data_IF_613121992104
#
_entry.id   IF_613121992104
#
_cell.length_a   1.000
_cell.length_b   1.000
_cell.length_c   1.000
_cell.angle_alpha   90.00
_cell.angle_beta   90.00
_cell.angle_gamma   90.00
#
_symmetry.space_group_name_H-M   'P 1'
#
loop_
_entity.id
_entity.type
_entity.pdbx_description
1 polymer ?
#
# COMPACT_ATOMS: atom_id res chain seq x y z
N UNK A 1 -38.70 15.14 -30.70
CA UNK A 1 -37.36 14.97 -30.23
C UNK A 1 -37.14 14.31 -29.24
N UNK A 2 -36.01 13.02 -29.16
CA UNK A 2 -35.99 11.99 -27.54
C UNK A 2 -34.83 12.81 -26.91
N UNK A 3 -34.57 12.82 -25.99
CA UNK A 3 -34.06 13.12 -24.73
C UNK A 3 -33.14 11.70 -23.98
N UNK A 4 -32.24 10.90 -24.85
CA UNK A 4 -32.35 10.17 -23.61
C UNK A 4 -31.52 10.45 -22.70
N UNK A 5 -32.11 10.28 -21.20
CA UNK A 5 -31.14 10.44 -19.63
C UNK A 5 -30.16 9.08 -19.82
N UNK A 6 -28.64 9.25 -19.59
CA UNK A 6 -28.14 8.47 -19.58
C UNK A 6 -27.94 7.35 -17.99
N UNK A 7 -28.03 6.23 -18.57
CA UNK A 7 -28.06 4.96 -17.41
C UNK A 7 -26.59 5.11 -16.60
N UNK A 8 -27.37 5.96 -15.24
CA UNK A 8 -26.24 5.43 -14.50
C UNK A 8 -26.03 4.20 -14.27
N UNK A 9 -24.65 3.81 -14.84
CA UNK A 9 -24.15 2.39 -14.60
C UNK A 9 -23.42 2.67 -13.85
N UNK A 10 -23.84 1.91 -12.64
CA UNK A 10 -23.52 1.31 -11.16
C UNK A 10 -22.60 0.25 -11.93
N UNK A 11 -20.86 1.06 -11.75
CA UNK A 11 -19.85 0.40 -11.21
C UNK A 11 -20.24 -0.70 -10.39
N UNK A 12 -20.61 -2.21 -10.90
CA UNK A 12 -20.83 -3.23 -10.49
C UNK A 12 -19.65 -3.95 -9.36
N UNK A 13 -19.52 -2.96 -7.71
CA UNK A 13 -18.38 -3.65 -7.46
C UNK A 13 -18.93 -5.05 -6.97
N UNK A 14 -18.52 -6.09 -8.03
CA UNK A 14 -18.13 -7.68 -7.55
C UNK A 14 -16.95 -8.09 -9.13
N UNK A 15 -16.64 -7.82 -8.21
CA UNK A 15 -14.49 -7.85 -8.94
C UNK A 15 -14.64 -9.01 -8.00
N UNK A 16 -15.24 -10.26 -8.61
CA UNK A 16 -14.51 -11.55 -7.60
C UNK A 16 -12.99 -11.41 -7.49
N UNK A 17 -12.08 -11.42 -6.79
CA UNK A 17 -11.12 -11.38 -6.67
C UNK A 17 -10.40 -12.62 -6.78
N UNK A 18 -10.08 -12.62 -8.10
CA UNK A 18 -9.22 -13.47 -9.30
C UNK A 18 -7.64 -13.90 -8.17
N UNK A 19 -7.23 -14.80 -7.16
CA UNK A 19 -6.50 -14.62 -6.49
C UNK A 19 -5.35 -15.42 -7.52
N UNK A 20 -5.81 -16.09 -8.94
CA UNK A 20 -4.80 -16.02 -9.80
C UNK A 20 -3.82 -15.04 -10.37
N UNK A 21 -3.67 -13.52 -10.42
CA UNK A 21 -2.91 -13.11 -10.79
C UNK A 21 -2.21 -12.37 -9.31
N UNK A 22 -2.12 -12.64 -8.33
CA UNK A 22 -1.32 -12.26 -7.22
C UNK A 22 0.00 -12.78 -7.41
N UNK A 23 0.12 -14.19 -7.84
CA UNK A 23 1.55 -14.59 -7.76
C UNK A 23 2.41 -13.89 -9.20
N UNK A 24 1.46 -13.82 -10.32
CA UNK A 24 2.29 -13.39 -10.60
C UNK A 24 2.84 -11.78 -10.84
N UNK A 25 2.08 -10.69 -10.40
CA UNK A 25 2.05 -9.06 -9.78
C UNK A 25 3.29 -9.01 -8.81
N UNK A 26 3.33 -10.93 -7.33
CA UNK A 26 4.43 -10.93 -6.87
C UNK A 26 5.41 -11.25 -7.36
N UNK A 27 5.44 -11.81 -8.09
CA UNK A 27 6.91 -12.16 -9.08
C UNK A 27 7.82 -10.90 -9.97
N UNK A 28 6.36 -10.18 -10.68
CA UNK A 28 7.20 -8.68 -10.66
C UNK A 28 7.59 -7.79 -9.58
N UNK A 29 6.84 -7.89 -8.67
CA UNK A 29 7.71 -7.34 -7.42
C UNK A 29 9.00 -7.79 -6.92
N UNK A 30 9.37 -9.06 -6.65
CA UNK A 30 10.18 -9.56 -6.74
C UNK A 30 11.39 -9.00 -7.93
N UNK A 31 10.99 -9.45 -9.05
CA UNK A 31 12.18 -8.83 -10.14
C UNK A 31 13.03 -7.43 -9.52
N UNK A 32 11.64 -6.90 -9.51
CA UNK A 32 12.09 -5.07 -9.32
C UNK A 32 12.82 -5.07 -8.03
N UNK A 33 12.46 -5.36 -6.71
CA UNK A 33 13.68 -5.91 -5.83
C UNK A 33 14.70 -6.63 -5.52
N UNK A 34 14.87 -7.50 -6.58
CA UNK A 34 16.12 -7.87 -6.74
C UNK A 34 17.24 -6.98 -7.77
N UNK A 35 16.72 -6.41 -8.34
CA UNK A 35 17.37 -5.40 -8.97
C UNK A 35 17.85 -4.36 -8.93
N UNK A 36 17.13 -3.86 -7.58
CA UNK A 36 17.22 -2.71 -6.93
C UNK A 36 18.69 -2.61 -5.54
N UNK A 37 18.90 -1.85 -5.06
CA UNK A 37 19.77 -1.70 -3.90
C UNK A 37 19.20 -2.26 -3.08
N UNK A 38 19.55 -3.04 -2.36
CA UNK A 38 19.24 -3.76 -0.92
C UNK A 38 19.19 -2.63 0.08
N UNK A 39 17.82 -3.17 0.12
CA UNK A 39 17.17 -2.22 1.59
C UNK A 39 15.92 -2.53 2.21
N UNK A 40 15.55 -2.04 3.06
CA UNK A 40 14.55 -2.56 4.26
C UNK A 40 13.30 -2.44 3.07
N UNK A 41 12.15 -3.30 3.40
CA UNK A 41 10.65 -3.08 2.87
C UNK A 41 10.02 -2.48 4.21
N UNK A 42 9.16 -1.67 3.98
CA UNK A 42 7.77 -1.46 4.63
C UNK A 42 6.80 -1.51 4.19
N UNK A 43 5.22 -2.07 4.76
CA UNK A 43 4.27 -2.80 3.89
C UNK A 43 2.87 -1.79 4.53
N UNK A 44 2.28 -1.48 4.11
CA UNK A 44 0.97 -1.76 4.41
C UNK A 44 -0.20 -2.42 3.38
N UNK A 45 -0.67 -3.52 4.38
CA UNK A 45 -0.92 -4.69 3.61
C UNK A 45 -2.17 -5.20 4.19
N UNK A 46 -3.16 -5.89 3.49
CA UNK A 46 -4.42 -6.42 3.99
C UNK A 46 -4.06 -7.48 4.77
N UNK A 47 -3.52 -8.49 4.92
CA UNK A 47 -2.95 -9.28 5.55
C UNK A 47 -1.90 -9.52 6.79
N UNK A 48 -1.39 -8.17 6.85
CA UNK A 48 -0.22 -8.62 7.78
C UNK A 48 1.40 -8.70 7.27
N UNK A 49 1.41 -8.61 6.04
CA UNK A 49 2.88 -8.71 5.06
C UNK A 49 2.42 -10.81 5.28
N UNK A 50 1.27 -11.55 5.14
CA UNK A 50 1.18 -12.80 5.01
C UNK A 50 1.63 -13.36 3.59
N UNK A 51 0.97 -12.99 2.56
CA UNK A 51 1.30 -12.77 1.25
C UNK A 51 2.95 -12.69 1.11
N UNK A 52 3.17 -11.39 0.93
CA UNK A 52 4.74 -11.28 1.26
C UNK A 52 6.07 -11.98 1.24
N UNK A 53 5.58 -12.80 2.71
CA UNK A 53 6.29 -13.89 3.45
C UNK A 53 6.16 -14.92 2.50
N UNK A 54 4.77 -15.44 2.12
CA UNK A 54 4.78 -16.49 1.23
C UNK A 54 5.06 -16.41 -0.21
N UNK A 55 5.06 -15.71 -1.02
CA UNK A 55 4.94 -15.51 -2.23
C UNK A 55 6.55 -14.70 -2.62
N UNK A 56 6.90 -13.86 -1.94
CA UNK A 56 7.85 -13.24 -2.47
C UNK A 56 9.27 -13.85 -1.44
N UNK A 57 9.07 -14.05 -0.27
CA UNK A 57 10.07 -14.36 0.98
C UNK A 57 10.70 -13.60 1.27
N UNK A 58 10.16 -12.54 1.23
CA UNK A 58 10.80 -11.41 1.85
C UNK A 58 9.63 -10.91 3.12
N UNK A 59 10.93 -10.45 4.36
CA UNK A 59 10.48 -9.61 5.19
C UNK A 59 10.02 -8.26 5.21
N UNK A 60 8.69 -7.90 5.45
CA UNK A 60 8.41 -6.57 5.51
C UNK A 60 8.40 -5.75 6.85
N UNK A 61 8.50 -4.75 7.18
CA UNK A 61 7.99 -3.90 8.58
C UNK A 61 6.50 -3.52 8.30
N UNK A 62 5.84 -4.40 8.89
CA UNK A 62 4.09 -3.76 9.05
C UNK A 62 4.33 -2.13 9.45
N UNK A 63 3.68 -1.37 8.36
CA UNK A 63 2.86 -0.16 8.61
C UNK A 63 1.52 -0.04 9.12
N UNK A 64 0.90 0.18 10.50
CA UNK A 64 -0.19 0.37 11.02
C UNK A 64 -1.69 0.84 10.16
N UNK A 65 -2.73 -0.32 10.45
CA UNK A 65 -3.72 0.25 10.05
C UNK A 65 -4.37 1.45 10.68
N UNK A 66 -5.07 2.29 10.18
CA UNK A 66 -6.05 3.17 10.61
C UNK A 66 -6.53 2.75 12.29
N UNK A 67 -6.64 1.38 12.23
CA UNK A 67 -7.73 0.79 13.21
C UNK A 67 -6.45 0.56 14.11
N UNK A 68 -5.51 0.22 13.73
CA UNK A 68 -4.35 0.41 15.14
C UNK A 68 -3.90 1.70 15.41
N UNK A 69 -4.10 2.52 14.72
CA UNK A 69 -3.98 3.91 14.93
C UNK A 69 -4.73 4.66 15.52
N UNK A 70 -6.32 3.99 15.73
CA UNK A 70 -7.53 4.34 16.67
C UNK A 70 -6.62 4.03 18.20
N UNK A 71 -6.07 3.59 18.44
CA UNK A 71 -5.63 2.84 19.63
C UNK A 71 -5.00 4.52 20.11
N UNK A 72 -4.13 5.13 19.12
CA UNK A 72 -3.72 6.49 19.77
C UNK A 72 -4.89 7.59 19.63
N UNK A 73 -5.84 6.98 18.53
CA UNK A 73 -7.00 8.45 18.47
C UNK A 73 -7.89 8.39 19.86
N UNK A 74 -7.81 7.62 20.63
CA UNK A 74 -8.51 7.80 22.18
C UNK A 74 -8.13 9.00 22.83
N UNK A 75 -6.18 9.37 22.63
CA UNK A 75 -5.64 10.42 23.24
C UNK A 75 -5.25 11.71 22.03
N UNK A 76 -6.28 12.02 21.03
CA UNK A 76 -5.93 12.85 20.05
C UNK A 76 -4.80 12.77 19.01
N UNK A 77 -4.54 11.51 18.27
CA UNK A 77 -3.20 12.05 17.48
C UNK A 77 -3.16 13.17 16.72
N UNK A 78 -2.27 13.80 16.78
CA UNK A 78 -1.27 14.58 16.11
C UNK A 78 -0.58 14.76 14.83
N UNK A 79 -0.50 15.32 14.07
CA UNK A 79 0.30 15.23 12.84
C UNK A 79 2.26 14.90 13.27
N UNK A 80 2.55 15.73 14.96
CA UNK A 80 3.94 14.86 15.21
C UNK A 80 3.67 13.44 15.90
N UNK A 81 2.88 12.13 15.75
CA UNK A 81 2.47 11.34 15.68
C UNK A 81 2.47 10.43 14.56
N UNK A 82 2.29 11.24 13.81
CA UNK A 82 2.33 10.48 12.16
C UNK A 82 4.06 10.80 11.93
N UNK A 83 4.65 12.24 12.10
CA UNK A 83 6.19 12.39 11.73
C UNK A 83 6.84 10.88 12.43
N UNK A 84 6.61 10.67 13.73
CA UNK A 84 7.35 9.65 14.69
C UNK A 84 7.25 8.00 14.05
N UNK A 85 5.56 7.75 13.61
CA UNK A 85 5.45 6.71 12.81
C UNK A 85 6.63 6.64 11.37
N UNK A 86 6.20 7.77 11.00
CA UNK A 86 6.99 7.64 9.74
C UNK A 86 8.71 7.55 10.02
N UNK A 87 8.68 8.06 10.63
CA UNK A 87 10.39 8.07 11.15
C UNK A 87 10.93 6.33 11.51
N UNK A 88 10.39 5.47 11.57
CA UNK A 88 10.57 4.17 12.37
C UNK A 88 10.19 3.92 10.22
N UNK A 89 9.74 4.28 9.73
CA UNK A 89 9.37 3.56 8.33
C UNK A 89 10.45 4.13 7.19
N UNK A 90 10.79 5.77 7.39
CA UNK A 90 12.39 5.99 6.68
C UNK A 90 13.84 5.18 7.19
N UNK A 91 13.76 4.16 8.37
CA UNK A 91 15.06 3.52 7.51
C UNK A 91 15.15 2.45 6.69
N UNK A 92 13.80 2.56 6.17
CA UNK A 92 13.77 1.33 4.63
C UNK A 92 14.12 1.96 3.45
N UNK A 93 14.00 1.47 2.61
CA UNK A 93 14.37 2.10 0.96
C UNK A 93 13.33 2.16 0.51
N UNK A 94 12.51 0.53 0.95
CA UNK A 94 11.30 0.66 -0.22
C UNK A 94 9.53 0.84 0.94
N UNK A 95 8.60 1.59 0.01
CA UNK A 95 7.42 1.29 0.95
C UNK A 95 6.22 0.99 0.20
N UNK A 96 5.86 -0.51 0.26
CA UNK A 96 4.93 -1.08 -0.69
C UNK A 96 3.00 -0.94 -0.17
N UNK A 97 2.69 -0.71 -1.05
CA UNK A 97 1.27 -0.42 -0.62
C UNK A 97 0.40 -1.55 -1.47
N UNK A 98 -0.56 -2.74 -0.28
CA UNK A 98 -1.29 -3.81 -1.13
C UNK A 98 -2.64 -3.65 -0.57
N UNK A 99 -3.23 -2.30 0.20
CA UNK A 99 -4.19 -2.22 1.13
C UNK A 99 -4.81 -0.85 0.30
N UNK A 100 -5.14 -0.42 -1.20
CA UNK A 100 -5.11 1.00 -1.22
C UNK A 100 -6.40 1.71 -0.66
N UNK A 101 -7.22 0.48 -0.13
CA UNK A 101 -8.48 0.91 0.48
C UNK A 101 -8.40 1.81 2.10
N UNK A 102 -7.55 1.08 2.22
CA UNK A 102 -6.72 1.83 3.68
C UNK A 102 -5.60 2.56 3.51
N UNK A 103 -5.10 2.66 2.60
CA UNK A 103 -4.65 4.02 2.19
C UNK A 103 -5.35 5.07 2.27
N UNK A 104 -6.63 4.84 1.37
CA UNK A 104 -7.37 6.14 1.12
C UNK A 104 -8.06 6.63 2.62
N UNK A 105 -7.79 5.72 3.54
CA UNK A 105 -8.26 6.43 5.19
C UNK A 105 -6.88 7.08 5.52
N UNK A 106 -5.87 7.02 5.27
CA UNK A 106 -4.25 7.42 5.66
C UNK A 106 -4.03 8.83 5.20
N UNK A 107 -4.91 9.72 5.12
CA UNK A 107 -4.50 10.66 3.98
C UNK A 107 -3.03 11.20 4.13
N UNK A 108 -2.43 11.49 5.36
CA UNK A 108 -1.14 11.83 6.00
C UNK A 108 -0.01 11.21 5.11
N UNK A 109 -0.40 9.65 5.61
CA UNK A 109 0.23 8.58 4.48
C UNK A 109 0.45 8.75 3.18
N UNK A 110 -0.59 8.97 2.39
CA UNK A 110 -1.07 9.05 1.23
C UNK A 110 -0.46 10.10 0.44
N UNK A 111 -0.29 11.42 1.48
CA UNK A 111 -0.01 12.41 1.09
C UNK A 111 1.60 12.55 1.08
N UNK A 112 2.08 12.02 1.53
CA UNK A 112 3.50 11.44 2.10
C UNK A 112 4.08 10.61 0.72
N UNK A 113 3.25 9.29 0.57
CA UNK A 113 4.27 8.27 -0.10
C UNK A 113 3.70 9.29 -1.73
N UNK A 114 3.18 9.94 -2.10
CA UNK A 114 2.67 10.95 -3.38
C UNK A 114 4.09 11.65 -3.92
N UNK A 115 4.77 12.04 -2.58
CA UNK A 115 6.43 12.71 -3.04
C UNK A 115 7.20 11.69 -3.45
N UNK A 116 6.87 10.54 -3.24
CA UNK A 116 8.70 9.71 -3.83
C UNK A 116 7.87 9.15 -5.10
N UNK A 117 9.22 8.56 -5.99
CA UNK A 117 9.00 7.71 -6.98
C UNK A 117 8.26 6.38 -7.07
N UNK A 118 7.48 6.10 -7.75
CA UNK A 118 6.73 4.78 -8.10
C UNK A 118 8.03 3.88 -8.91
N UNK A 119 8.34 2.86 -8.22
CA UNK A 119 9.21 1.45 -9.22
C UNK A 119 7.86 0.26 -9.86
N UNK A 120 6.76 0.00 -9.05
CA UNK A 120 6.33 -0.83 -9.85
C UNK A 120 4.53 -0.45 -9.03
N UNK A 121 4.03 -0.62 -9.94
CA UNK A 121 2.50 0.04 -9.80
C UNK A 121 1.55 -1.35 -10.80
N UNK A 122 0.49 -2.23 -9.97
CA UNK A 122 -0.01 -3.06 -10.83
C UNK A 122 -1.69 -2.83 -10.17
N UNK A 123 -2.48 -3.57 -10.92
CA UNK A 123 -4.03 -3.61 -9.93
C UNK A 123 -4.15 -3.33 -8.56
N UNK A 124 -2.98 -4.43 -7.78
CA UNK A 124 -3.13 -4.69 -6.17
C UNK A 124 -2.06 -3.77 -5.82
N UNK A 125 -0.81 -3.67 -6.89
CA UNK A 125 0.24 -3.61 -5.81
C UNK A 125 1.11 -1.90 -6.26
N UNK A 126 1.27 -1.25 -5.36
CA UNK A 126 2.45 -0.11 -5.83
C UNK A 126 3.64 -0.11 -4.60
N UNK A 127 4.50 0.22 -5.31
CA UNK A 127 5.63 0.04 -4.71
C UNK A 127 6.80 1.53 -4.84
N UNK A 128 7.01 1.72 -3.62
CA UNK A 128 7.27 3.48 -3.93
C UNK A 128 9.00 3.25 -3.46
N UNK A 129 9.95 3.63 -3.87
CA UNK A 129 11.45 4.25 -3.39
C UNK A 129 11.18 5.11 -2.50
N UNK A 130 11.59 4.99 -1.29
CA UNK A 130 11.23 6.49 -0.28
C UNK A 130 12.97 6.73 0.69
N UNK A 131 13.81 5.83 -0.29
CA UNK A 131 15.16 6.06 -0.07
C UNK A 131 16.13 5.64 -1.02
N UNK A 132 16.95 6.35 -1.41
CA UNK A 132 17.70 5.73 -2.32
C UNK A 132 18.59 4.72 -1.77
#
# INVERSE_FOLDING_TARGET
GWAAYGGITSKQFFDQTDFRDLPAEMADLNTVLESAPKGGLVALTEDYETSLRFYAFRSARHWPHLGDLSYFELQGSTPRDFEKLWETAAGASYFLVSDAKELSRQPLLADKLAQYPILLETTRLTLYQINP
#
